data_IF_559151464524
#
_entry.id   IF_559151464524
#
_cell.length_a   1.000
_cell.length_b   1.000
_cell.length_c   1.000
_cell.angle_alpha   90.00
_cell.angle_beta   90.00
_cell.angle_gamma   90.00
#
_symmetry.space_group_name_H-M   'P 1'
#
loop_
_entity.id
_entity.type
_entity.pdbx_description
1 polymer ?
#
# COMPACT_ATOMS: atom_id res chain seq x y z
N UNK A 1 31.03 -6.94 12.86
CA UNK A 1 30.95 -5.39 13.55
C UNK A 1 29.56 -5.77 13.94
N UNK A 2 29.54 -4.83 14.69
CA UNK A 2 27.95 -4.17 15.04
C UNK A 2 27.25 -4.05 14.34
N UNK A 3 26.76 -5.30 13.69
CA UNK A 3 25.69 -4.52 12.60
C UNK A 3 24.67 -3.44 12.79
N UNK A 4 24.13 -3.17 14.14
CA UNK A 4 23.32 -2.14 14.99
C UNK A 4 23.56 -1.16 14.54
N UNK A 5 25.04 -1.00 14.89
CA UNK A 5 25.82 0.34 15.15
C UNK A 5 26.15 0.82 13.65
N UNK A 6 26.02 -0.10 12.57
CA UNK A 6 26.33 0.22 11.23
C UNK A 6 25.06 0.64 10.46
N UNK A 7 23.73 0.11 10.89
CA UNK A 7 22.77 0.27 10.40
C UNK A 7 22.23 2.19 11.38
N UNK A 8 22.41 2.66 12.25
CA UNK A 8 22.42 3.92 12.55
C UNK A 8 23.51 5.02 11.96
N UNK A 9 24.78 4.75 11.68
CA UNK A 9 25.36 5.25 11.03
C UNK A 9 24.74 6.13 9.62
N UNK A 10 24.57 4.58 9.10
CA UNK A 10 23.98 5.05 7.52
C UNK A 10 22.71 5.85 7.70
N UNK A 11 21.67 5.82 8.78
CA UNK A 11 20.49 6.66 9.03
C UNK A 11 21.08 8.28 9.56
N UNK A 12 22.35 8.24 10.23
CA UNK A 12 22.04 9.18 9.95
C UNK A 12 23.32 9.88 8.97
N UNK A 13 23.73 9.44 7.80
CA UNK A 13 24.45 9.79 6.72
C UNK A 13 23.33 10.02 5.97
N UNK A 14 22.32 9.58 5.54
CA UNK A 14 20.82 9.93 4.87
C UNK A 14 20.30 10.86 5.59
N UNK A 15 20.05 11.26 6.74
CA UNK A 15 19.54 12.37 7.64
C UNK A 15 20.19 13.85 7.01
N UNK A 16 22.13 13.59 6.43
CA UNK A 16 22.63 14.56 6.58
C UNK A 16 22.03 15.09 5.35
N UNK A 17 21.69 14.42 4.24
CA UNK A 17 21.75 14.30 2.85
C UNK A 17 23.12 13.25 2.27
N UNK A 18 23.90 13.54 2.89
CA UNK A 18 24.99 12.45 2.60
C UNK A 18 24.75 11.15 1.90
N UNK A 19 24.07 11.24 0.01
CA UNK A 19 23.11 10.18 -0.09
C UNK A 19 24.32 8.83 -0.44
N UNK A 20 25.28 9.54 -1.41
CA UNK A 20 26.59 8.77 -1.72
C UNK A 20 27.15 7.96 -0.85
N UNK A 21 27.80 8.28 -0.09
CA UNK A 21 28.36 7.84 1.33
C UNK A 21 27.79 7.06 1.83
N UNK A 22 26.47 6.80 2.04
CA UNK A 22 25.49 6.06 2.90
C UNK A 22 25.06 4.79 1.51
N UNK A 23 24.90 5.42 0.33
CA UNK A 23 24.87 4.09 -0.59
C UNK A 23 26.43 2.60 -0.68
N UNK A 24 27.46 4.35 -0.55
CA UNK A 24 28.84 3.55 -0.39
C UNK A 24 28.65 1.78 1.24
N UNK A 25 28.28 2.87 2.20
CA UNK A 25 28.48 2.55 3.52
C UNK A 25 27.56 1.26 3.21
N UNK A 26 25.84 1.10 2.74
CA UNK A 26 25.25 -0.05 2.49
C UNK A 26 25.91 -1.35 1.77
N UNK A 27 26.47 -0.81 0.79
CA UNK A 27 27.24 -1.95 -0.31
C UNK A 27 28.10 -2.81 0.32
N UNK A 28 29.57 -1.80 1.56
CA UNK A 28 30.31 -2.41 2.21
C UNK A 28 29.90 -2.97 3.11
N UNK A 29 28.48 -2.96 3.80
CA UNK A 29 28.26 -3.88 5.25
C UNK A 29 27.27 -4.99 4.09
N UNK A 30 26.05 -5.10 3.27
CA UNK A 30 26.02 -6.17 2.49
C UNK A 30 26.95 -6.76 2.01
N UNK A 31 27.66 -6.69 1.56
CA UNK A 31 29.12 -7.26 1.24
C UNK A 31 29.97 -8.09 2.47
N UNK A 32 30.18 -7.29 3.69
CA UNK A 32 30.96 -8.03 4.72
C UNK A 32 29.77 -9.21 5.94
N UNK A 33 28.71 -8.96 5.50
CA UNK A 33 27.78 -9.78 6.18
C UNK A 33 27.01 -10.77 5.60
N UNK A 34 27.22 -11.98 5.46
CA UNK A 34 26.00 -12.52 4.86
C UNK A 34 24.70 -12.87 5.37
N UNK A 35 24.50 -12.63 6.27
CA UNK A 35 22.99 -12.60 6.87
C UNK A 35 21.99 -11.82 5.82
N UNK A 36 21.07 -12.68 5.20
CA UNK A 36 20.18 -11.98 4.12
C UNK A 36 18.85 -11.34 5.13
N UNK A 37 19.07 -11.59 6.15
CA UNK A 37 18.25 -10.44 7.13
C UNK A 37 18.96 -9.07 6.81
N UNK A 38 20.08 -9.24 7.45
CA UNK A 38 21.04 -7.49 7.39
C UNK A 38 20.77 -7.15 5.49
N UNK A 39 20.52 -7.59 4.65
CA UNK A 39 20.61 -7.63 3.29
C UNK A 39 19.45 -6.70 2.88
N UNK A 40 18.24 -7.70 3.41
CA UNK A 40 16.75 -7.21 3.20
C UNK A 40 17.25 -5.42 3.93
N UNK A 41 17.49 -5.66 4.80
CA UNK A 41 17.55 -3.77 5.73
C UNK A 41 17.92 -3.29 4.71
N UNK A 42 19.50 -3.87 4.33
CA UNK A 42 20.27 -3.24 3.38
C UNK A 42 19.68 -2.68 2.05
N UNK A 43 18.69 -3.30 1.47
CA UNK A 43 17.87 -3.09 0.36
C UNK A 43 16.62 -1.71 1.08
N UNK A 44 16.00 -1.74 1.68
CA UNK A 44 14.81 -0.98 2.33
C UNK A 44 15.67 0.00 2.66
N UNK A 45 16.77 0.40 2.98
CA UNK A 45 17.37 1.70 3.08
C UNK A 45 18.23 1.98 1.57
N UNK A 46 18.10 1.73 0.88
CA UNK A 46 18.35 2.05 -0.78
C UNK A 46 17.08 2.43 -0.82
N UNK A 47 15.78 1.57 -0.91
CA UNK A 47 14.80 2.34 -1.40
C UNK A 47 14.19 4.16 -0.77
N UNK A 48 14.83 4.22 0.39
CA UNK A 48 14.87 5.29 0.67
C UNK A 48 15.73 6.32 0.14
N UNK A 49 17.24 6.05 -0.11
CA UNK A 49 18.13 7.32 -1.19
C UNK A 49 18.28 6.71 -2.42
N UNK A 50 17.64 5.94 -2.77
CA UNK A 50 17.67 5.83 -4.91
C UNK A 50 18.52 5.20 -5.24
N UNK A 51 19.28 3.78 -4.35
CA UNK A 51 20.11 3.43 -4.68
C UNK A 51 19.49 2.53 -5.07
N UNK A 52 19.47 2.58 -6.87
CA UNK A 52 18.75 1.48 -7.41
C UNK A 52 19.70 0.49 -7.96
N UNK A 53 20.88 1.06 -8.73
CA UNK A 53 22.31 0.16 -8.49
C UNK A 53 22.81 -0.96 -7.91
N UNK A 54 22.87 -0.23 -6.75
CA UNK A 54 23.43 -0.79 -5.37
C UNK A 54 22.42 -1.77 -4.93
N UNK A 55 21.11 -1.58 -5.41
CA UNK A 55 19.74 -2.64 -4.55
C UNK A 55 19.60 -3.28 -5.83
N UNK A 56 20.14 -3.62 -7.66
CA UNK A 56 20.15 -4.97 -8.17
C UNK A 56 21.18 -5.33 -8.00
N UNK A 57 22.29 -5.21 -7.39
CA UNK A 57 24.01 -5.76 -7.03
C UNK A 57 23.45 -6.85 -5.42
N UNK A 58 22.77 -6.04 -4.53
CA UNK A 58 22.60 -6.80 -3.50
C UNK A 58 21.67 -8.01 -3.42
N UNK A 59 20.21 -7.62 -4.54
CA UNK A 59 19.15 -8.51 -4.88
C UNK A 59 19.82 -9.91 -5.30
N UNK A 60 20.44 -9.42 -6.29
CA UNK A 60 21.54 -10.73 -7.32
C UNK A 60 22.37 -11.70 -6.04
N UNK A 61 22.89 -11.22 -4.92
CA UNK A 61 24.00 -11.53 -4.09
C UNK A 61 23.10 -12.37 -3.06
N UNK A 62 22.03 -11.51 -2.74
CA UNK A 62 21.09 -12.08 -1.82
C UNK A 62 20.03 -13.56 -2.70
N UNK A 63 19.71 -13.09 -4.08
CA UNK A 63 18.86 -14.80 -4.43
C UNK A 63 20.25 -15.97 -4.95
N UNK A 64 21.40 -15.31 -5.20
CA UNK A 64 22.26 -16.64 -5.33
C UNK A 64 22.54 -17.23 -4.03
N UNK A 65 22.68 -16.70 -2.46
CA UNK A 65 22.71 -17.58 -0.98
C UNK A 65 21.96 -17.21 -0.66
N UNK A 66 20.76 -17.99 -1.11
CA UNK A 66 18.96 -18.36 -0.16
C UNK A 66 19.61 -18.90 0.91
N UNK A 67 18.90 -19.05 2.07
CA UNK A 67 19.26 -20.30 3.29
C UNK A 67 18.18 -21.81 2.78
N UNK A 68 18.64 -22.41 3.51
CA UNK A 68 17.66 -23.45 2.73
C UNK A 68 16.43 -23.38 4.26
N UNK A 69 16.37 -22.99 5.33
CA UNK A 69 15.53 -22.71 6.06
C UNK A 69 13.94 -22.10 5.55
N UNK A 70 13.03 -22.98 5.12
CA UNK A 70 11.56 -22.32 4.80
C UNK A 70 11.13 -21.25 5.06
N UNK A 71 11.03 -21.32 6.59
CA UNK A 71 10.65 -20.42 7.58
C UNK A 71 11.61 -18.92 7.40
N UNK A 72 13.15 -19.25 6.90
CA UNK A 72 13.37 -17.70 6.65
C UNK A 72 13.25 -17.53 4.62
N UNK A 73 12.92 -18.39 4.55
CA UNK A 73 12.86 -18.05 2.93
C UNK A 73 10.98 -17.86 2.53
N UNK A 74 10.64 -17.80 3.61
CA UNK A 74 8.81 -17.23 3.39
C UNK A 74 9.02 -15.29 3.98
N UNK A 75 9.94 -15.56 5.02
CA UNK A 75 9.96 -14.22 5.51
C UNK A 75 10.62 -13.31 4.76
N UNK A 76 12.00 -13.69 3.66
CA UNK A 76 12.56 -13.13 2.62
C UNK A 76 11.85 -12.88 1.88
N UNK A 77 11.02 -13.79 1.18
CA UNK A 77 9.85 -13.65 0.12
C UNK A 77 8.84 -12.47 0.71
N UNK A 78 8.49 -12.25 2.21
CA UNK A 78 7.57 -11.30 2.45
C UNK A 78 8.32 -10.01 2.55
N UNK A 79 9.37 -10.19 2.94
CA UNK A 79 9.80 -8.91 2.95
C UNK A 79 10.19 -8.37 1.43
N UNK A 80 10.70 -8.89 0.38
CA UNK A 80 11.33 -8.87 -0.93
C UNK A 80 10.22 -7.95 -1.42
N UNK A 81 8.68 -8.73 -1.61
CA UNK A 81 7.58 -8.44 -1.65
C UNK A 81 6.76 -7.07 -1.13
N UNK A 82 7.59 -6.72 -0.12
CA UNK A 82 7.15 -5.55 0.59
C UNK A 82 7.83 -4.45 0.30
N UNK A 83 8.95 -4.74 -0.44
CA UNK A 83 10.38 -3.73 -1.17
C UNK A 83 10.18 -3.59 -2.45
N UNK A 84 8.88 -3.90 -2.99
CA UNK A 84 8.17 -4.15 -4.59
C UNK A 84 9.00 -4.73 -5.22
N UNK A 85 9.79 -6.27 -4.72
CA UNK A 85 10.69 -7.07 -5.66
C UNK A 85 9.80 -8.14 -6.15
N UNK A 86 8.46 -7.92 -6.32
CA UNK A 86 7.54 -9.40 -5.83
C UNK A 86 8.01 -10.42 -7.26
N UNK A 87 8.07 -10.41 -8.26
CA UNK A 87 9.54 -11.40 -9.11
C UNK A 87 9.93 -12.53 -8.33
N UNK A 88 10.64 -11.71 -7.48
CA UNK A 88 12.06 -12.30 -6.78
C UNK A 88 11.28 -13.10 -5.42
N UNK A 89 10.52 -12.56 -4.95
CA UNK A 89 9.71 -13.10 -4.07
C UNK A 89 8.82 -14.18 -4.47
N UNK A 90 8.38 -13.76 -5.47
CA UNK A 90 7.40 -15.37 -6.20
C UNK A 90 8.39 -16.37 -6.78
N UNK A 91 9.60 -16.31 -7.32
CA UNK A 91 11.01 -17.21 -7.56
C UNK A 91 11.20 -18.17 -6.07
N UNK A 92 11.60 -17.21 -4.84
CA UNK A 92 11.86 -18.30 -3.99
C UNK A 92 10.63 -19.09 -3.52
N UNK A 93 9.36 -18.19 -3.75
CA UNK A 93 7.95 -19.19 -3.47
C UNK A 93 7.99 -20.63 -4.25
N UNK A 94 8.03 -20.30 -5.27
CA UNK A 94 8.05 -21.77 -6.11
C UNK A 94 8.81 -22.95 -5.55
N UNK A 95 9.66 -22.56 -5.20
CA UNK A 95 10.97 -23.67 -4.29
C UNK A 95 10.37 -24.83 -3.06
N UNK A 96 9.29 -24.22 -2.61
CA UNK A 96 8.99 -24.23 -1.52
C UNK A 96 7.60 -24.95 -1.31
N UNK A 97 6.83 -25.83 -0.23
CA UNK A 97 5.84 -26.56 -0.47
C UNK A 97 4.82 -25.56 -0.28
N UNK A 98 3.48 -25.82 -0.95
CA UNK A 98 2.19 -25.40 -1.67
C UNK A 98 1.50 -25.41 0.15
N UNK A 99 2.02 -24.55 0.95
CA UNK A 99 1.29 -24.58 2.48
C UNK A 99 0.06 -23.52 1.95
N UNK A 100 -0.73 -22.99 2.81
CA UNK A 100 -1.80 -21.92 2.65
C UNK A 100 -1.33 -20.83 3.00
N UNK A 101 -0.42 -20.64 3.67
CA UNK A 101 0.83 -19.14 3.80
C UNK A 101 1.38 -19.15 2.69
N UNK A 102 2.20 -20.03 2.25
CA UNK A 102 3.09 -19.63 1.02
C UNK A 102 1.67 -19.35 -0.39
N UNK A 103 0.82 -20.33 -0.23
CA UNK A 103 -0.28 -20.00 -1.38
C UNK A 103 -0.74 -18.50 -1.23
N UNK A 104 -0.98 -17.90 -0.43
CA UNK A 104 -1.57 -16.62 0.28
C UNK A 104 -0.47 -15.62 -0.25
N UNK A 105 1.16 -15.63 0.09
CA UNK A 105 1.82 -14.97 -0.62
C UNK A 105 2.69 -15.09 -1.60
N UNK A 106 2.11 -15.92 -2.69
CA UNK A 106 2.34 -16.44 -3.78
C UNK A 106 0.98 -15.78 -4.60
N UNK A 107 -0.03 -15.73 -3.95
CA UNK A 107 -1.52 -15.00 -4.79
C UNK A 107 -0.95 -13.20 -4.48
N UNK A 108 -0.63 -13.06 -3.35
CA UNK A 108 -0.45 -11.64 -3.88
C UNK A 108 1.03 -11.36 -4.46
N UNK A 109 2.23 -12.04 -4.49
CA UNK A 109 3.00 -11.73 -5.38
C UNK A 109 2.52 -11.66 -7.11
N UNK A 110 1.87 -12.54 -7.26
CA UNK A 110 1.27 -12.37 -8.57
C UNK A 110 0.25 -11.83 -8.71
N UNK A 111 -0.47 -11.34 -8.01
CA UNK A 111 -1.30 -9.59 -8.00
C UNK A 111 -0.94 -8.85 -8.21
N UNK A 112 0.74 -8.39 -7.49
CA UNK A 112 1.76 -7.21 -7.77
C UNK A 112 2.48 -7.26 -9.11
N UNK A 113 2.36 -8.36 -9.48
CA UNK A 113 2.75 -8.72 -11.27
C UNK A 113 1.46 -9.00 -12.28
N UNK A 114 0.36 -8.32 -12.04
CA UNK A 114 -1.06 -8.66 -12.70
C UNK A 114 -0.88 -9.67 -13.17
N UNK A 115 -0.15 -10.79 -12.32
CA UNK A 115 -0.76 -12.08 -13.44
C UNK A 115 -1.76 -12.88 -12.57
N UNK A 116 -3.14 -12.43 -12.86
CA UNK A 116 -4.58 -12.82 -11.97
C UNK A 116 -4.77 -13.71 -12.13
N UNK A 117 -4.49 -14.79 -13.78
CA UNK A 117 -5.04 -16.29 -13.63
C UNK A 117 -4.30 -16.90 -12.65
N UNK A 118 -2.95 -16.90 -12.64
CA UNK A 118 -1.98 -17.41 -11.48
C UNK A 118 -2.45 -17.30 -10.43
N UNK A 119 -2.72 -16.32 -10.20
CA UNK A 119 -2.97 -15.50 -8.20
C UNK A 119 -4.32 -16.32 -8.34
N UNK A 120 -5.31 -16.17 -9.26
CA UNK A 120 -6.76 -17.25 -9.14
C UNK A 120 -6.57 -18.61 -8.56
N UNK A 121 -5.53 -19.11 -9.31
CA UNK A 121 -5.35 -20.75 -9.14
C UNK A 121 -4.22 -20.83 -7.64
N UNK A 122 -3.74 -19.78 -7.04
CA UNK A 122 -3.41 -19.73 -5.74
C UNK A 122 -3.96 -19.94 -4.66
N UNK A 123 -5.25 -18.99 -5.15
CA UNK A 123 -6.18 -18.70 -3.79
C UNK A 123 -7.05 -19.53 -3.91
N UNK A 124 -7.03 -20.60 -4.79
CA UNK A 124 -8.21 -21.63 -4.93
C UNK A 124 -7.83 -22.92 -4.29
N UNK A 125 -6.22 -22.51 -4.66
CA UNK A 125 -5.88 -23.79 -3.95
C UNK A 125 -5.86 -23.82 -2.66
N UNK A 126 -6.29 -23.14 -1.97
CA UNK A 126 -5.90 -22.68 -0.29
C UNK A 126 -6.77 -23.62 0.27
N UNK A 127 -6.63 -24.13 1.21
CA UNK A 127 -7.55 -25.42 1.78
C UNK A 127 -8.75 -24.78 2.97
N UNK A 128 -7.77 -24.13 3.87
CA UNK A 128 -8.27 -23.54 5.00
C UNK A 128 -8.20 -22.02 4.84
N UNK A 129 -9.83 -21.90 4.09
CA UNK A 129 -10.03 -20.34 3.10
C UNK A 129 -10.55 -19.72 4.64
N UNK A 130 -9.43 -18.26 4.85
CA UNK A 130 -10.64 -17.84 5.86
C UNK A 130 -11.09 -16.17 5.49
N UNK A 131 -11.18 -14.96 5.81
CA UNK A 131 -12.42 -14.14 5.17
C UNK A 131 -11.19 -13.19 4.43
N UNK A 132 -9.53 -13.13 4.97
CA UNK A 132 -8.85 -12.46 4.00
C UNK A 132 -8.52 -13.42 2.29
N UNK A 133 -8.85 -14.50 2.86
CA UNK A 133 -8.50 -14.87 1.15
C UNK A 133 -9.68 -15.26 0.14
N UNK A 134 -10.96 -14.67 1.27
CA UNK A 134 -12.02 -14.35 0.13
C UNK A 134 -11.88 -12.75 -0.39
N UNK A 135 -11.41 -12.12 0.32
CA UNK A 135 -10.94 -10.54 -0.31
C UNK A 135 -10.57 -10.59 -1.38
N UNK A 136 -9.17 -11.50 -0.93
CA UNK A 136 -7.84 -11.53 -2.24
C UNK A 136 -8.81 -12.11 -3.70
N UNK A 137 -9.64 -12.91 -2.89
CA UNK A 137 -10.20 -13.75 -4.28
C UNK A 137 -11.64 -12.77 -4.81
N UNK A 138 -11.88 -11.79 -4.17
CA UNK A 138 -13.01 -10.57 -4.91
C UNK A 138 -12.32 -10.09 -5.55
N UNK A 139 -10.59 -9.24 -5.26
CA UNK A 139 -9.95 -8.67 -5.97
C UNK A 139 -9.06 -9.21 -7.22
N UNK A 140 -8.66 -10.21 -7.55
CA UNK A 140 -8.65 -10.93 -8.43
C UNK A 140 -9.27 -11.36 -9.42
N UNK A 141 -10.68 -11.72 -8.82
CA UNK A 141 -11.81 -11.76 -9.70
C UNK A 141 -12.21 -10.74 -10.21
N UNK A 142 -12.28 -9.91 -9.71
CA UNK A 142 -12.46 -8.28 -10.13
C UNK A 142 -11.58 -7.98 -11.72
N UNK A 143 -9.90 -8.19 -11.45
CA UNK A 143 -9.02 -8.04 -12.15
C UNK A 143 -9.39 -8.63 -13.44
N UNK A 144 -9.39 -10.21 -13.10
CA UNK A 144 -9.69 -10.85 -14.31
C UNK A 144 -11.12 -10.64 -15.17
N UNK A 145 -12.20 -9.25 -14.93
CA UNK A 145 -13.43 -8.68 -15.19
C UNK A 145 -14.65 -9.90 -14.81
N UNK A 146 -14.25 -10.77 -14.11
CA UNK A 146 -15.24 -11.63 -13.28
C UNK A 146 -16.32 -11.22 -12.61
N UNK A 147 -16.75 -9.78 -12.63
CA UNK A 147 -17.13 -8.94 -12.21
C UNK A 147 -18.57 -9.46 -11.07
N UNK A 148 -19.31 -10.51 -11.92
CA UNK A 148 -20.60 -11.13 -10.95
C UNK A 148 -20.29 -11.82 -9.97
N UNK A 149 -18.95 -12.80 -9.74
CA UNK A 149 -18.58 -13.31 -8.92
C UNK A 149 -17.83 -12.56 -7.97
N UNK A 150 -16.92 -11.80 -8.52
CA UNK A 150 -16.74 -10.89 -7.31
C UNK A 150 -17.40 -10.32 -6.55
N UNK A 151 -18.63 -9.24 -7.09
CA UNK A 151 -19.45 -8.73 -6.13
C UNK A 151 -20.20 -9.74 -5.30
N UNK A 152 -20.25 -11.18 -5.53
CA UNK A 152 -21.55 -12.26 -5.05
C UNK A 152 -20.30 -12.38 -3.53
N UNK A 153 -18.94 -12.85 -4.16
CA UNK A 153 -18.53 -13.15 -2.91
C UNK A 153 -17.58 -11.99 -2.13
N UNK A 154 -17.63 -10.84 -2.29
CA UNK A 154 -17.60 -9.82 -1.27
C UNK A 154 -19.26 -9.80 -0.74
N UNK A 155 -19.99 -9.80 -1.43
CA UNK A 155 -21.37 -9.27 -0.96
C UNK A 155 -21.45 -10.47 0.42
N UNK A 156 -21.44 -11.53 -0.05
CA UNK A 156 -21.53 -12.70 1.06
C UNK A 156 -20.75 -12.58 2.08
N UNK A 157 -19.07 -12.16 2.15
CA UNK A 157 -18.72 -11.90 3.01
C UNK A 157 -18.68 -10.73 4.03
N UNK A 158 -19.77 -9.94 3.02
CA UNK A 158 -20.35 -8.30 4.15
C UNK A 158 -21.43 -8.77 4.66
N UNK A 159 -22.24 -9.82 4.80
CA UNK A 159 -23.26 -10.07 5.26
C UNK A 159 -23.02 -10.94 6.40
N UNK A 160 -21.26 -11.61 6.46
CA UNK A 160 -20.91 -12.49 7.27
C UNK A 160 -20.33 -11.27 8.35
N UNK A 161 -19.29 -10.92 7.49
CA UNK A 161 -18.34 -9.45 8.46
C UNK A 161 -19.21 -7.87 8.34
N UNK A 162 -19.79 -7.35 8.41
CA UNK A 162 -20.55 -6.08 8.16
C UNK A 162 -19.38 -4.97 8.81
N UNK A 163 -19.01 -4.99 9.86
CA UNK A 163 -18.04 -4.24 10.44
C UNK A 163 -16.77 -4.04 10.18
N UNK A 164 -16.05 -5.28 9.00
CA UNK A 164 -14.68 -4.97 8.84
C UNK A 164 -14.18 -4.11 7.44
N UNK A 165 -13.22 -3.10 7.57
CA UNK A 165 -13.12 -2.28 6.46
C UNK A 165 -12.68 -3.27 5.47
N UNK A 166 -11.58 -4.32 5.08
CA UNK A 166 -11.29 -4.81 4.03
C UNK A 166 -12.41 -5.36 3.04
N UNK A 167 -13.30 -5.96 3.93
CA UNK A 167 -14.17 -6.62 3.65
C UNK A 167 -15.35 -5.23 2.78
N UNK A 168 -15.36 -4.32 3.52
CA UNK A 168 -16.20 -3.28 2.93
C UNK A 168 -15.66 -2.26 1.61
N UNK A 169 -14.40 -2.46 1.77
CA UNK A 169 -13.36 -1.59 0.63
C UNK A 169 -13.38 -3.07 -0.72
N UNK A 170 -13.57 -4.54 -0.46
CA UNK A 170 -13.41 -5.30 -1.41
C UNK A 170 -14.75 -4.96 -1.82
N UNK A 171 -15.85 -4.64 -1.18
CA UNK A 171 -17.24 -5.20 -1.97
C UNK A 171 -17.59 -3.89 -3.27
N UNK A 172 -17.13 -2.15 -2.04
CA UNK A 172 -16.84 -1.34 -2.83
C UNK A 172 -16.03 -1.45 -4.00
N UNK A 173 -14.80 -1.65 -4.04
CA UNK A 173 -13.97 -1.91 -4.93
C UNK A 173 -14.59 -3.26 -6.42
N UNK A 174 -15.11 -3.87 -6.06
CA UNK A 174 -16.00 -4.53 -6.83
C UNK A 174 -17.20 -4.14 -7.29
N UNK A 175 -17.93 -3.69 -7.16
CA UNK A 175 -18.75 -2.52 -7.85
C UNK A 175 -18.26 -1.57 -8.46
N UNK A 176 -17.26 -0.87 -8.04
CA UNK A 176 -16.42 0.39 -9.29
C UNK A 176 -16.00 -0.53 -10.50
N UNK A 177 -15.50 -1.78 -10.22
CA UNK A 177 -14.76 -2.16 -11.26
C UNK A 177 -15.81 -2.83 -12.48
N UNK A 178 -16.89 -3.13 -11.43
CA UNK A 178 -18.34 -3.67 -12.39
C UNK A 178 -19.10 -2.23 -13.05
N UNK A 179 -18.64 -1.54 -12.78
CA UNK A 179 -19.29 -0.19 -13.44
C UNK A 179 -20.90 0.20 -12.76
N UNK A 180 -20.55 -0.30 -11.20
CA UNK A 180 -22.23 0.04 -10.66
C UNK A 180 -21.78 1.19 -9.37
N UNK A 181 -21.32 2.05 -9.86
CA UNK A 181 -21.08 3.27 -9.39
C UNK A 181 -22.42 4.05 -8.34
N UNK A 182 -22.85 3.80 -8.73
CA UNK A 182 -24.40 4.56 -8.05
C UNK A 182 -24.97 3.45 -6.83
N UNK A 183 -24.65 2.06 -6.89
CA UNK A 183 -24.77 1.49 -5.81
C UNK A 183 -23.28 1.17 -4.90
N UNK A 184 -22.39 1.27 -5.53
CA UNK A 184 -21.01 2.04 -4.59
C UNK A 184 -21.41 3.32 -4.12
N UNK A 185 -21.67 4.21 -4.24
CA UNK A 185 -21.90 5.47 -4.07
C UNK A 185 -23.11 5.05 -2.81
N UNK A 186 -24.48 4.44 -2.77
CA UNK A 186 -25.36 4.56 -2.45
C UNK A 186 -24.72 3.68 -0.87
N UNK A 187 -24.11 2.52 -0.97
CA UNK A 187 -23.23 1.89 0.34
C UNK A 187 -22.45 2.80 1.22
N UNK A 188 -21.20 3.43 0.41
CA UNK A 188 -20.85 4.18 1.30
C UNK A 188 -21.53 5.43 2.17
N UNK A 189 -22.83 5.85 1.48
CA UNK A 189 -23.25 7.20 2.31
C UNK A 189 -24.02 6.52 3.41
N UNK A 190 -24.79 5.35 2.83
CA UNK A 190 -24.88 4.32 4.41
C UNK A 190 -23.69 4.12 5.63
N UNK A 191 -22.30 3.58 5.30
CA UNK A 191 -21.53 3.50 6.02
C UNK A 191 -21.19 5.08 7.05
N UNK A 192 -21.02 6.28 6.07
CA UNK A 192 -20.85 7.59 6.54
C UNK A 192 -21.87 7.98 7.65
N UNK A 193 -22.82 7.09 8.26
CA UNK A 193 -24.09 7.55 9.07
C UNK A 193 -23.27 7.16 10.32
N UNK A 194 -22.50 6.33 10.24
CA UNK A 194 -21.24 5.52 11.32
C UNK A 194 -21.01 6.62 12.15
N UNK A 195 -20.05 7.72 11.22
CA UNK A 195 -19.12 8.64 11.74
C UNK A 195 -17.88 8.37 12.34
N UNK A 196 -17.66 6.84 12.41
CA UNK A 196 -16.39 6.36 11.91
C UNK A 196 -15.12 7.00 11.32
N UNK A 197 -14.27 6.49 11.90
CA UNK A 197 -12.73 6.54 10.89
C UNK A 197 -12.79 5.99 9.81
N UNK A 198 -13.08 4.32 10.00
CA UNK A 198 -13.28 3.70 9.16
C UNK A 198 -14.28 4.21 7.51
N UNK A 199 -15.05 4.56 7.93
CA UNK A 199 -16.42 4.97 7.40
C UNK A 199 -16.01 6.13 6.50
N UNK A 200 -15.13 6.76 7.06
CA UNK A 200 -14.41 8.34 6.44
C UNK A 200 -13.37 7.80 5.41
N UNK A 201 -12.57 6.73 5.93
CA UNK A 201 -11.26 6.50 5.33
C UNK A 201 -12.49 5.44 3.71
N UNK A 202 -13.14 4.68 3.57
CA UNK A 202 -14.05 3.98 3.06
C UNK A 202 -14.67 5.13 2.15
N UNK A 203 -14.89 6.19 2.35
CA UNK A 203 -15.34 6.80 1.84
C UNK A 203 -13.75 7.88 0.43
N UNK A 204 -13.07 7.85 1.56
CA UNK A 204 -12.08 8.53 1.02
C UNK A 204 -11.62 7.75 -0.56
N UNK A 205 -11.25 6.37 0.11
CA UNK A 205 -10.99 4.92 -1.00
C UNK A 205 -12.63 5.34 -2.04
N UNK A 206 -13.21 5.44 -2.53
CA UNK A 206 -14.61 5.55 -2.96
C UNK A 206 -14.19 6.57 -3.86
N UNK A 207 -13.82 7.60 -2.97
CA UNK A 207 -13.92 9.70 -3.69
C UNK A 207 -12.75 9.19 -4.49
N UNK A 208 -11.58 8.33 -4.45
CA UNK A 208 -10.32 8.52 -5.31
C UNK A 208 -11.01 8.17 -6.71
N UNK A 209 -11.21 6.62 -6.69
CA UNK A 209 -11.73 5.55 -7.82
C UNK A 209 -12.79 6.44 -8.64
N UNK A 210 -13.54 7.44 -8.01
CA UNK A 210 -14.44 7.77 -8.90
C UNK A 210 -13.41 8.81 -9.57
N UNK A 211 -12.32 9.53 -8.92
CA UNK A 211 -11.69 10.20 -9.41
C UNK A 211 -11.43 12.00 -9.15
N UNK A 212 -12.43 11.98 -7.85
CA UNK A 212 -12.50 13.24 -6.96
C UNK A 212 -11.24 13.22 -5.97
N UNK A 213 -9.99 14.10 -6.31
CA UNK A 213 -8.68 14.43 -5.64
C UNK A 213 -9.21 15.20 -4.60
N UNK A 214 -10.01 16.02 -4.60
CA UNK A 214 -10.21 17.02 -3.89
C UNK A 214 -11.61 16.40 -2.18
N UNK A 215 -12.64 15.75 -2.95
CA UNK A 215 -13.44 14.93 -1.95
C UNK A 215 -12.33 13.77 -1.13
N UNK A 216 -11.68 12.75 -2.00
CA UNK A 216 -11.01 12.09 -0.86
C UNK A 216 -9.58 12.28 -0.10
N UNK A 217 -9.21 13.53 -0.43
CA UNK A 217 -8.51 13.96 0.49
C UNK A 217 -8.99 14.83 1.20
N UNK A 218 -10.50 15.22 1.32
CA UNK A 218 -11.31 15.76 2.28
C UNK A 218 -11.86 14.60 2.99
N UNK A 219 -12.49 13.95 2.78
CA UNK A 219 -12.73 12.65 3.81
C UNK A 219 -11.38 11.35 4.47
N UNK A 220 -10.15 11.83 3.83
CA UNK A 220 -9.20 11.23 4.08
C UNK A 220 -8.96 12.13 5.82
N UNK A 221 -8.91 13.25 5.61
CA UNK A 221 -8.50 14.18 6.51
C UNK A 221 -9.77 14.00 7.57
N UNK A 222 -10.89 13.65 7.32
CA UNK A 222 -11.86 13.51 8.43
C UNK A 222 -11.37 12.26 9.17
N UNK A 223 -10.82 11.30 8.31
CA UNK A 223 -10.76 9.93 9.36
C UNK A 223 -9.64 10.28 10.24
N UNK A 224 -9.01 11.20 9.78
CA UNK A 224 -7.49 10.88 10.38
C UNK A 224 -7.47 12.07 11.51
N UNK A 225 -9.00 12.60 11.45
CA UNK A 225 -8.88 13.88 13.09
C UNK A 225 -9.49 12.69 13.93
N UNK A 226 -10.28 11.59 13.42
CA UNK A 226 -10.83 10.75 14.49
C UNK A 226 -9.70 9.80 14.68
N UNK A 227 -9.29 9.42 13.93
CA UNK A 227 -7.96 8.23 13.96
C UNK A 227 -6.83 8.73 13.44
N UNK A 228 -5.78 9.63 14.19
CA UNK A 228 -4.56 9.73 13.28
C UNK A 228 -3.24 8.68 12.76
N UNK A 229 -3.87 7.01 13.14
CA UNK A 229 -2.71 6.18 12.98
C UNK A 229 -4.20 5.57 11.77
N UNK A 230 -4.92 6.03 11.24
CA UNK A 230 -5.56 5.13 9.65
C UNK A 230 -4.71 5.14 8.84
N UNK A 231 -4.40 4.11 8.76
CA UNK A 231 -3.20 3.47 7.36
C UNK A 231 -3.83 4.00 6.34
N UNK A 232 -5.39 3.45 5.79
CA UNK A 232 -5.63 3.55 4.69
C UNK A 232 -6.17 4.84 4.09
N UNK A 233 -6.40 5.81 5.18
CA UNK A 233 -6.71 7.21 5.36
C UNK A 233 -5.55 7.89 5.10
N UNK A 234 -4.35 7.55 5.85
CA UNK A 234 -2.96 8.07 5.30
C UNK A 234 -2.66 8.07 3.87
N UNK A 235 -2.75 6.35 3.31
CA UNK A 235 -2.43 5.66 1.97
C UNK A 235 -3.20 6.73 0.92
N UNK A 236 -4.72 6.95 1.45
CA UNK A 236 -5.24 7.68 0.25
C UNK A 236 -4.93 9.30 0.10
N UNK A 237 -4.56 9.43 1.24
CA UNK A 237 -4.20 11.56 1.36
C UNK A 237 -2.32 11.59 0.53
N UNK A 238 -2.10 10.35 0.72
CA UNK A 238 -0.63 10.69 0.54
C UNK A 238 -0.65 10.64 -1.44
N UNK A 239 -1.62 9.61 -1.88
CA UNK A 239 -1.90 9.32 -3.22
C UNK A 239 -2.76 10.76 -3.57
N UNK A 240 -3.69 11.55 -3.20
CA UNK A 240 -4.20 12.64 -3.31
C UNK A 240 -3.18 13.64 -3.21
N UNK A 241 -1.77 13.99 -2.10
CA UNK A 241 -1.41 14.54 -2.40
C UNK A 241 -0.31 14.49 -3.42
N UNK A 242 0.12 13.48 -3.68
CA UNK A 242 1.33 13.05 -4.99
C UNK A 242 0.34 13.47 -6.24
N UNK A 243 -0.91 13.13 -6.49
CA UNK A 243 -1.54 13.68 -7.67
C UNK A 243 -1.92 14.96 -7.97
N UNK A 244 -1.84 15.76 -6.75
CA UNK A 244 -1.45 17.20 -6.82
C UNK A 244 -0.41 17.51 -7.18
N UNK A 245 0.79 17.02 -7.24
CA UNK A 245 2.00 17.33 -7.41
C UNK A 245 3.24 17.82 -5.70
N UNK A 246 2.17 17.60 -4.92
CA UNK A 246 2.75 17.94 -3.66
C UNK A 246 3.69 16.42 -3.22
N UNK A 247 5.03 16.17 -4.18
CA UNK A 247 5.19 14.82 -3.45
C UNK A 247 6.18 15.42 -2.39
N UNK A 248 6.74 16.07 -1.94
CA UNK A 248 7.42 16.39 -0.36
C UNK A 248 6.17 15.63 1.09
N UNK A 249 5.16 16.28 0.66
CA UNK A 249 3.94 15.90 1.60
C UNK A 249 3.83 14.58 1.35
N UNK A 250 3.47 14.23 0.39
CA UNK A 250 3.39 13.04 0.28
C UNK A 250 4.39 11.89 0.59
N UNK A 251 5.55 11.73 0.70
CA UNK A 251 6.44 11.44 1.26
C UNK A 251 6.42 10.80 2.92
N UNK A 252 6.47 12.38 3.61
CA UNK A 252 5.98 13.03 4.50
C UNK A 252 4.89 11.58 5.14
N UNK A 253 3.84 11.59 4.56
CA UNK A 253 2.77 10.58 4.88
C UNK A 253 3.21 9.48 4.67
N UNK A 254 3.93 8.55 3.46
CA UNK A 254 4.38 7.65 3.22
C UNK A 254 5.63 7.41 4.77
N UNK A 255 6.03 7.99 5.26
CA UNK A 255 7.20 7.65 6.68
C UNK A 255 6.47 7.41 7.74
N UNK A 256 5.02 8.30 7.79
CA UNK A 256 4.35 8.13 8.91
C UNK A 256 3.04 6.97 8.57
N UNK A 257 3.23 6.30 7.60
CA UNK A 257 2.40 4.85 7.32
C UNK A 257 3.46 3.74 7.50
N UNK A 258 4.79 3.78 7.20
CA UNK A 258 5.88 2.95 7.68
C UNK A 258 6.12 2.79 9.41
N UNK A 259 5.95 3.93 9.81
CA UNK A 259 5.96 4.52 11.21
C UNK A 259 5.13 3.34 12.15
N UNK A 260 3.66 3.78 11.42
CA UNK A 260 2.31 3.16 12.22
C UNK A 260 2.00 1.67 11.63
N UNK A 261 2.52 1.54 10.72
CA UNK A 261 2.37 0.36 10.06
C UNK A 261 3.81 -0.69 9.26
N UNK A 262 4.80 -1.01 9.88
CA UNK A 262 5.99 -0.83 9.40
C UNK A 262 6.01 -2.18 8.13
N UNK A 263 6.39 -2.44 7.04
CA UNK A 263 6.14 -2.82 5.80
C UNK A 263 4.85 -3.14 5.11
N UNK A 264 3.76 -2.44 5.57
CA UNK A 264 2.98 -1.89 4.59
C UNK A 264 3.02 -1.70 3.72
N UNK A 265 1.69 -2.11 2.32
CA UNK A 265 2.13 -2.01 1.14
C UNK A 265 1.66 -0.60 0.92
N UNK A 266 0.93 0.16 1.93
CA UNK A 266 0.59 1.56 1.67
C UNK A 266 1.14 2.76 1.51
N UNK A 267 2.54 2.46 2.20
CA UNK A 267 3.44 3.28 2.57
C UNK A 267 4.25 3.07 0.87
N UNK A 268 4.64 2.25 0.45
CA UNK A 268 5.20 1.89 -0.93
C UNK A 268 3.92 2.78 -2.08
N UNK A 269 2.58 1.92 -1.73
CA UNK A 269 1.84 2.82 -3.10
C UNK A 269 1.81 4.79 -3.16
N UNK A 270 1.80 4.77 -1.98
CA UNK A 270 2.44 6.34 -2.08
C UNK A 270 3.91 6.68 -2.88
N UNK A 271 4.75 6.35 -3.03
CA UNK A 271 6.05 6.25 -2.94
C UNK A 271 5.91 6.33 -4.84
N UNK A 272 5.47 4.97 -5.07
CA UNK A 272 5.37 4.45 -6.64
C UNK A 272 4.28 5.60 -6.79
N UNK A 273 3.12 6.35 -6.87
CA UNK A 273 2.36 7.24 -7.28
C UNK A 273 3.78 8.76 -6.98
N UNK A 274 4.39 8.78 -6.58
CA UNK A 274 5.58 9.86 -6.48
C UNK A 274 6.72 9.89 -7.65
N UNK A 275 7.09 8.64 -7.56
CA UNK A 275 8.01 8.41 -8.93
C UNK A 275 7.28 8.05 -9.84
N UNK A 276 6.10 7.75 -10.54
CA UNK A 276 5.78 7.35 -11.95
C UNK A 276 5.39 8.84 -12.16
N UNK A 277 5.48 10.09 -11.85
CA UNK A 277 5.03 11.51 -12.04
C UNK A 277 6.73 12.29 -11.90
N UNK A 278 8.12 11.74 -11.53
CA UNK A 278 8.77 12.47 -11.34
C UNK A 278 10.18 12.62 -12.77
N UNK A 279 9.13 13.98 -13.52
CA UNK A 279 9.36 15.16 -14.58
C UNK A 279 11.03 15.38 -13.75
N UNK A 280 12.25 14.54 -14.43
CA UNK A 280 13.68 14.66 -14.68
C UNK A 280 14.07 16.20 -13.62
N UNK A 281 14.32 16.03 -12.22
CA UNK A 281 14.96 17.18 -11.27
C UNK A 281 14.91 17.50 -9.93
N UNK A 282 14.46 16.82 -9.29
CA UNK A 282 14.18 17.08 -7.88
C UNK A 282 14.90 15.52 -7.13
N UNK A 283 16.46 16.49 -6.49
CA UNK A 283 17.06 15.47 -5.65
C UNK A 283 16.33 14.97 -4.29
N UNK A 284 16.84 14.02 -3.75
CA UNK A 284 16.26 13.48 -3.05
C UNK A 284 16.34 14.15 -1.64
N UNK A 285 15.21 14.73 -0.53
CA UNK A 285 15.20 14.55 0.20
C UNK A 285 15.80 14.67 1.97
N UNK A 286 16.50 15.03 2.05
CA UNK A 286 16.58 14.39 3.73
C UNK A 286 15.65 13.87 4.53
N UNK A 287 15.43 12.42 4.88
CA UNK A 287 14.13 12.04 6.03
C UNK A 287 14.90 12.30 7.12
N UNK A 288 13.43 13.23 7.54
CA UNK A 288 14.37 14.15 9.60
C UNK A 288 15.09 12.24 10.52
N UNK A 289 15.83 12.55 10.91
CA UNK A 289 15.84 11.61 11.84
C UNK A 289 15.26 11.85 12.93
N UNK A 290 14.31 10.99 13.50
CA UNK A 290 13.32 11.39 14.34
C UNK A 290 12.30 12.49 14.67
N UNK A 291 11.71 12.92 13.68
CA UNK A 291 10.53 13.62 13.89
C UNK A 291 9.44 12.56 14.20
N UNK A 292 8.92 12.69 15.40
CA UNK A 292 7.26 12.62 15.88
C UNK A 292 6.52 13.01 14.70
N UNK A 293 6.34 12.77 13.77
CA UNK A 293 5.24 13.00 12.61
C UNK A 293 4.27 13.74 13.52
N UNK A 294 4.18 15.05 13.47
CA UNK A 294 2.87 15.24 14.18
C UNK A 294 1.56 15.29 12.70
N UNK A 295 0.45 14.49 12.84
CA UNK A 295 -0.52 14.34 12.14
C UNK A 295 -0.61 15.46 11.27
N UNK A 296 -0.40 15.41 9.65
CA UNK A 296 -0.60 16.93 8.65
C UNK A 296 -1.86 17.25 8.88
N UNK A 297 -2.42 18.31 9.59
CA UNK A 297 -3.45 18.81 9.69
C UNK A 297 -3.63 20.09 8.25
N UNK A 298 -4.50 19.63 7.45
CA UNK A 298 -4.66 20.68 6.02
C UNK A 298 -4.63 21.88 6.76
N UNK A 299 -3.96 22.85 6.56
CA UNK A 299 -4.56 24.38 7.07
C UNK A 299 -6.33 24.50 6.55
N UNK A 300 -6.51 24.75 7.65
CA UNK A 300 -8.30 25.29 7.29
C UNK A 300 -8.47 25.86 6.39
N UNK A 301 -9.39 25.46 5.41
CA UNK A 301 -9.59 26.04 4.01
C UNK A 301 -11.07 26.57 4.57
N UNK A 302 -11.04 27.95 4.87
CA UNK A 302 -12.48 28.30 5.17
C UNK A 302 -13.71 28.27 4.32
N UNK A 303 -14.47 27.89 4.97
CA UNK A 303 -15.73 28.08 4.80
C UNK A 303 -16.33 26.67 4.21
N UNK A 304 -17.33 26.27 4.46
CA UNK A 304 -18.45 25.21 4.55
C UNK A 304 -19.43 25.34 3.67
N UNK A 305 -19.38 26.19 2.89
CA UNK A 305 -20.36 26.45 1.96
C UNK A 305 -20.36 26.10 0.36
N UNK A 306 -18.86 24.98 0.49
CA UNK A 306 -18.63 24.60 -1.66
C UNK A 306 -18.84 22.95 -0.90
N UNK A 307 -18.82 22.49 0.67
CA UNK A 307 -19.24 20.85 0.57
C UNK A 307 -20.30 20.42 0.12
N UNK A 308 -21.40 21.49 0.14
CA UNK A 308 -23.12 21.12 -0.08
C UNK A 308 -23.12 21.17 -1.36
N UNK A 309 -22.43 21.33 -2.72
CA UNK A 309 -22.46 21.24 -4.15
C UNK A 309 -21.63 20.01 -4.55
N UNK A 310 -20.91 19.13 -3.54
CA UNK A 310 -19.93 18.18 -4.24
C UNK A 310 -20.59 16.90 -3.78
N UNK A 311 -21.33 16.69 -2.45
CA UNK A 311 -22.31 15.32 -1.81
C UNK A 311 -23.24 14.76 -3.52
N UNK A 312 -22.09 13.62 -3.66
CA UNK A 312 -22.57 12.98 -4.71
C UNK A 312 -24.40 12.99 -5.17
N UNK A 313 -24.46 14.17 -6.00
CA UNK A 313 -25.73 14.55 -6.77
C UNK A 313 -25.78 13.83 -7.29
N UNK A 314 -27.17 12.84 -7.79
CA UNK A 314 -27.71 12.20 -8.59
C UNK A 314 -28.65 13.57 -9.01
N UNK A 315 -28.78 14.18 -9.97
CA UNK A 315 -29.72 15.10 -10.70
C UNK A 315 -30.63 13.73 -11.28
N UNK A 316 -31.46 13.66 -10.47
CA UNK A 316 -32.44 12.59 -10.98
C UNK A 316 -33.21 13.37 -12.25
N UNK A 317 -33.62 13.54 -13.92
CA UNK A 317 -33.68 13.90 -14.64
C UNK A 317 -35.06 13.46 -15.28
N UNK A 318 -36.08 13.39 -14.17
CA UNK A 318 -37.42 13.20 -14.38
C UNK A 318 -38.23 13.87 -13.42
N UNK A 319 -37.71 14.95 -12.97
CA UNK A 319 -39.07 15.69 -12.47
C UNK A 319 -39.13 17.36 -13.25
N UNK A 320 -39.97 16.97 -14.09
CA UNK A 320 -40.89 18.07 -15.09
C UNK A 320 -41.33 17.60 -15.87
N UNK A 321 -42.69 16.96 -15.89
CA UNK A 321 -44.09 16.79 -16.45
C UNK A 321 -45.24 16.79 -15.76
#
# INVERSE_FOLDING_TARGET
>A
MDTDAAFDEIRTMISKGMGNEAIARVKDLAASDEDPIVRIKCLSLLKVIDGGEASQEILRSLMEKLPENESLLIQIAGSLRGLDYPSSAYTILKGIESTDPVLRLRCMCLEDMDEYEMALEAVQSIKDITPFDRVMLSEVLSALGEHSRSIDNAKSLLDEMPGDFDVRRAYVSALMLAGREKEASKYVRGCLKEKTAEANALAAYAMRIFGSTKAAAGYASRALKIDPKNVSAMETLGICLAQKGEYDKARIVAGAINEASPGSRAALNVLTYCEGHRGSGSAPLPVPAGAAVQPYVLPESGREEDERRHDLQTTDPHQDR
#
